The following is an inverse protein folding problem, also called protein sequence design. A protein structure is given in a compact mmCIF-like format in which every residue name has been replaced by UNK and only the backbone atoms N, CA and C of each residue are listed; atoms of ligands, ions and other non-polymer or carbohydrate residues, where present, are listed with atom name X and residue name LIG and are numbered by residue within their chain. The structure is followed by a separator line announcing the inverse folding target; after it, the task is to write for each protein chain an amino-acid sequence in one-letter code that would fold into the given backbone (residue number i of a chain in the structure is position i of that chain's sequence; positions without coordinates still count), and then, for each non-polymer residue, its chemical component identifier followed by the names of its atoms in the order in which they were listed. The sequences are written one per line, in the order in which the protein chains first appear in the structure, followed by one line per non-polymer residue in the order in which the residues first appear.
data_IF_282684127501
#
_entry.id   IF_282684127501
#
_cell.length_a   1.000
_cell.length_b   1.000
_cell.length_c   1.000
_cell.angle_alpha   90.00
_cell.angle_beta   90.00
_cell.angle_gamma   90.00
#
_symmetry.space_group_name_H-M   'P 1'
#
loop_
_entity.id
_entity.type
_entity.pdbx_description
1 polymer ?
#
# COMPACT_ATOMS: atom_id res chain seq x y z
N UNK A 1 15.79 23.35 -32.83
CA UNK A 1 15.15 22.66 -31.54
C UNK A 1 14.05 23.04 -31.79
N UNK A 2 12.92 22.02 -31.41
CA UNK A 2 11.17 21.51 -31.50
C UNK A 2 10.76 22.71 -31.06
N UNK A 3 9.90 23.86 -31.34
CA UNK A 3 9.12 24.86 -30.86
C UNK A 3 8.03 24.26 -29.54
N UNK A 4 8.65 24.06 -28.64
CA UNK A 4 7.64 23.35 -27.74
C UNK A 4 7.32 24.43 -26.01
N UNK A 5 6.39 24.53 -26.42
CA UNK A 5 5.57 26.22 -25.78
C UNK A 5 5.77 25.74 -24.03
N UNK A 6 5.83 24.79 -23.73
CA UNK A 6 5.80 23.88 -22.70
C UNK A 6 6.94 22.79 -21.82
N UNK A 7 7.00 23.15 -20.74
CA UNK A 7 7.16 21.01 -20.30
C UNK A 7 6.59 20.48 -20.44
N UNK A 8 5.26 20.68 -20.05
CA UNK A 8 4.30 19.76 -20.03
C UNK A 8 3.93 19.18 -21.57
N UNK A 9 3.84 20.42 -22.20
CA UNK A 9 3.91 19.68 -23.65
C UNK A 9 4.87 18.51 -24.50
N UNK A 10 6.07 18.87 -23.98
CA UNK A 10 7.15 18.17 -24.40
C UNK A 10 7.17 17.03 -23.58
N UNK A 11 6.41 16.47 -22.06
CA UNK A 11 6.27 15.53 -21.89
C UNK A 11 5.35 14.65 -21.96
N UNK A 12 4.09 15.68 -22.83
CA UNK A 12 2.90 14.60 -23.24
C UNK A 12 3.46 14.61 -24.52
N UNK A 13 4.18 14.70 -25.52
CA UNK A 13 4.45 14.58 -27.22
C UNK A 13 5.58 13.35 -26.63
N UNK A 14 6.07 13.42 -25.68
CA UNK A 14 7.63 12.20 -26.08
C UNK A 14 6.91 11.46 -25.20
N UNK A 15 6.25 10.93 -23.79
CA UNK A 15 6.08 10.62 -23.54
C UNK A 15 4.57 10.28 -23.00
N UNK A 16 3.63 10.26 -24.11
CA UNK A 16 2.05 10.20 -24.25
C UNK A 16 1.49 8.98 -23.09
N UNK A 17 2.05 8.13 -22.99
CA UNK A 17 1.31 7.09 -21.68
C UNK A 17 0.94 6.75 -20.63
N UNK A 18 2.63 7.79 -19.72
CA UNK A 18 2.83 8.07 -18.97
C UNK A 18 3.74 9.22 -18.41
N UNK A 19 3.00 10.59 -18.05
CA UNK A 19 3.93 11.79 -17.35
C UNK A 19 4.80 10.69 -16.26
N UNK A 20 4.19 10.12 -15.31
CA UNK A 20 5.05 9.55 -14.09
C UNK A 20 6.35 9.11 -14.52
N UNK A 21 6.40 8.56 -15.66
CA UNK A 21 7.81 7.90 -15.99
C UNK A 21 8.62 8.56 -16.40
N UNK A 22 8.21 10.17 -17.08
CA UNK A 22 9.28 11.50 -17.33
C UNK A 22 9.67 11.67 -15.63
N UNK A 23 9.08 12.18 -14.94
CA UNK A 23 9.55 12.16 -14.00
C UNK A 23 10.61 11.21 -13.05
N UNK A 24 10.04 10.26 -13.15
CA UNK A 24 11.15 9.50 -13.02
C UNK A 24 12.82 9.36 -13.95
N UNK A 25 12.69 9.45 -15.08
CA UNK A 25 13.62 9.79 -16.10
C UNK A 25 14.80 10.81 -15.36
N UNK A 26 13.90 12.28 -15.17
CA UNK A 26 14.61 13.33 -14.64
C UNK A 26 15.15 13.11 -14.02
N UNK A 27 14.58 12.96 -12.45
CA UNK A 27 15.12 12.78 -11.46
C UNK A 27 16.04 11.34 -11.50
N UNK A 28 16.48 10.60 -11.80
CA UNK A 28 17.22 9.84 -12.65
C UNK A 28 18.33 10.53 -13.00
N UNK A 29 18.30 11.12 -13.85
CA UNK A 29 19.00 12.11 -15.05
C UNK A 29 19.43 13.63 -14.28
N UNK A 30 18.94 14.18 -13.38
CA UNK A 30 19.36 14.75 -12.46
C UNK A 30 20.13 14.51 -10.70
N UNK A 31 20.20 13.83 -10.36
CA UNK A 31 20.50 12.98 -9.34
C UNK A 31 21.61 11.81 -8.98
N UNK A 32 21.54 11.49 -10.49
CA UNK A 32 22.54 10.35 -10.70
C UNK A 32 23.95 10.30 -11.30
N UNK A 33 24.89 10.39 -10.94
CA UNK A 33 26.17 10.67 -12.09
C UNK A 33 26.10 9.63 -12.83
N UNK A 34 26.99 10.51 -13.56
CA UNK A 34 27.16 9.74 -15.21
C UNK A 34 27.66 8.62 -15.02
N UNK A 35 28.22 8.23 -14.42
CA UNK A 35 28.84 6.93 -14.43
C UNK A 35 28.01 5.73 -14.12
N UNK A 36 27.40 6.18 -12.89
CA UNK A 36 26.24 5.22 -12.42
C UNK A 36 24.82 4.88 -13.30
N UNK A 37 24.81 6.13 -14.34
CA UNK A 37 23.34 5.97 -15.68
C UNK A 37 23.40 4.94 -16.94
N UNK A 38 25.30 4.58 -16.90
CA UNK A 38 25.41 4.07 -17.97
C UNK A 38 25.04 2.36 -17.40
N UNK A 39 25.36 2.14 -16.36
CA UNK A 39 25.00 1.28 -15.57
C UNK A 39 23.64 0.50 -14.96
N UNK A 40 22.86 1.69 -15.51
CA UNK A 40 21.36 1.37 -14.92
C UNK A 40 20.86 0.41 -15.97
N UNK A 41 21.54 0.50 -17.36
CA UNK A 41 21.10 -0.78 -18.38
C UNK A 41 21.03 -2.11 -17.71
N UNK A 42 21.79 -2.58 -16.76
CA UNK A 42 22.08 -3.22 -16.06
C UNK A 42 21.26 -3.37 -14.60
N UNK A 43 21.36 -2.82 -13.98
CA UNK A 43 20.34 -2.83 -13.04
C UNK A 43 18.48 -2.64 -13.19
N UNK A 44 18.04 -2.43 -13.84
CA UNK A 44 16.71 -1.59 -14.17
C UNK A 44 16.10 0.17 -13.83
N UNK A 45 15.62 0.38 -14.41
CA UNK A 45 15.07 1.75 -14.31
C UNK A 45 14.23 1.85 -12.57
N UNK A 46 13.59 0.81 -12.40
CA UNK A 46 12.82 0.35 -10.76
C UNK A 46 14.04 0.52 -9.54
N UNK A 47 15.31 0.08 -9.94
CA UNK A 47 16.01 -0.13 -9.15
C UNK A 47 17.13 1.29 -8.91
N UNK A 48 16.67 1.87 -10.39
CA UNK A 48 17.44 3.75 -10.46
C UNK A 48 16.73 4.70 -10.27
N UNK A 49 15.39 4.36 -9.96
CA UNK A 49 14.87 5.70 -8.65
C UNK A 49 15.28 5.23 -7.75
N UNK A 50 14.99 3.93 -6.99
CA UNK A 50 15.32 4.10 -5.74
C UNK A 50 16.49 4.51 -5.48
N UNK A 51 18.03 4.55 -6.32
CA UNK A 51 19.39 4.83 -6.17
C UNK A 51 19.18 6.30 -6.53
N UNK A 52 18.34 7.23 -7.39
CA UNK A 52 18.30 8.40 -7.13
C UNK A 52 17.41 9.43 -6.23
N UNK A 53 16.83 8.32 -5.10
CA UNK A 53 16.27 8.95 -3.65
C UNK A 53 17.60 9.25 -3.31
N UNK A 54 18.44 8.35 -2.58
CA UNK A 54 19.57 8.08 -1.83
C UNK A 54 20.49 9.33 -2.64
N UNK A 55 20.37 9.54 -3.54
CA UNK A 55 21.39 10.14 -4.37
C UNK A 55 21.22 11.75 -4.45
N UNK A 56 19.53 12.05 -4.26
CA UNK A 56 19.27 13.10 -3.26
C UNK A 56 19.31 13.35 -1.96
N UNK A 57 19.43 12.84 -1.58
CA UNK A 57 19.57 12.55 -0.06
C UNK A 57 20.90 12.82 0.49
N UNK A 58 22.27 12.23 0.09
CA UNK A 58 23.46 12.27 -0.18
C UNK A 58 24.54 13.48 -1.27
N UNK A 59 23.85 13.66 -1.88
CA UNK A 59 24.21 14.77 -2.48
C UNK A 59 25.73 14.36 -3.25
N UNK A 60 27.01 14.91 -2.90
CA UNK A 60 28.03 14.76 -3.00
C UNK A 60 28.72 13.25 -2.18
N UNK A 61 28.32 13.00 -1.11
CA UNK A 61 28.67 11.90 -0.30
C UNK A 61 27.86 10.56 -0.76
N UNK A 62 26.95 10.85 -1.84
CA UNK A 62 26.54 9.69 -1.98
C UNK A 62 27.38 8.54 -2.46
N UNK A 63 27.44 7.39 -1.09
CA UNK A 63 28.25 5.82 -1.70
C UNK A 63 27.79 5.21 -3.16
N UNK A 64 27.62 5.44 -3.91
CA UNK A 64 27.45 4.95 -5.25
C UNK A 64 28.17 3.49 -5.40
N UNK A 65 29.19 3.54 -4.99
CA UNK A 65 29.65 1.89 -5.17
C UNK A 65 28.80 0.67 -4.58
N UNK A 66 28.68 0.98 -3.24
CA UNK A 66 27.80 0.25 -2.26
C UNK A 66 26.35 -0.43 -2.63
N UNK A 67 25.58 1.02 -3.40
CA UNK A 67 24.53 1.06 -3.49
C UNK A 67 24.24 0.53 -4.85
N UNK A 68 25.19 0.66 -5.77
CA UNK A 68 24.68 -0.04 -7.14
C UNK A 68 25.66 -1.77 -7.08
N UNK A 69 26.36 -2.27 -6.05
CA UNK A 69 26.47 -3.29 -5.39
C UNK A 69 25.32 -4.34 -5.22
N UNK A 70 24.62 -3.56 -3.79
CA UNK A 70 23.24 -3.86 -3.28
C UNK A 70 22.27 -3.98 -4.99
N UNK A 71 22.11 -3.23 -5.89
CA UNK A 71 20.82 -3.34 -6.57
C UNK A 71 21.47 -4.30 -7.40
N UNK A 72 22.48 -4.73 -7.91
CA UNK A 72 22.29 -6.08 -8.40
C UNK A 72 22.77 -6.97 -8.32
N UNK A 73 23.07 -6.93 -6.68
CA UNK A 73 22.40 -8.56 -6.13
C UNK A 73 21.36 -8.74 -5.60
N UNK A 74 20.37 -7.90 -4.69
CA UNK A 74 19.73 -7.70 -3.97
C UNK A 74 18.17 -7.76 -5.49
N UNK A 75 17.31 -8.81 -5.09
CA UNK A 75 15.53 -8.23 -5.60
C UNK A 75 15.32 -7.14 -5.36
N UNK A 76 14.33 -6.27 -6.33
CA UNK A 76 13.31 -5.41 -6.46
C UNK A 76 13.46 -5.05 -4.87
N UNK A 77 12.57 -6.03 -4.51
CA UNK A 77 11.67 -5.38 -2.79
C UNK A 77 12.41 -5.38 -1.95
N UNK A 78 13.33 -6.47 -1.93
CA UNK A 78 14.32 -6.10 -0.94
C UNK A 78 15.43 -4.78 -1.13
N UNK A 79 15.40 -4.78 -2.00
CA UNK A 79 16.50 -3.01 -2.49
C UNK A 79 15.98 -2.29 -2.42
N UNK A 80 14.21 -2.44 -2.35
CA UNK A 80 13.70 -0.67 -1.71
C UNK A 80 13.23 -0.99 -0.65
N UNK A 81 13.32 -2.34 0.19
CA UNK A 81 13.29 -2.01 1.63
C UNK A 81 14.71 -1.71 2.24
N UNK A 82 15.94 -1.76 1.65
CA UNK A 82 17.08 -1.14 2.37
C UNK A 82 17.26 0.07 2.01
N UNK A 83 16.84 0.84 0.75
CA UNK A 83 16.94 1.59 0.76
C UNK A 83 16.06 3.05 1.73
N UNK A 84 14.67 2.54 1.60
CA UNK A 84 13.51 2.67 2.86
C UNK A 84 14.43 2.92 3.89
N UNK A 85 14.84 2.13 4.25
CA UNK A 85 15.66 1.96 5.52
C UNK A 85 16.56 2.90 6.15
N UNK A 86 17.67 2.78 4.90
CA UNK A 86 18.82 3.94 5.17
C UNK A 86 18.14 5.26 5.33
N UNK A 87 16.63 5.30 3.99
CA UNK A 87 16.57 7.05 4.19
C UNK A 87 15.66 7.30 5.33
N UNK A 88 14.95 6.48 6.01
CA UNK A 88 14.10 6.66 7.23
C UNK A 88 14.33 6.40 8.61
N UNK A 89 15.65 4.85 8.49
CA UNK A 89 16.25 4.94 9.91
C UNK A 89 15.23 3.76 10.35
N UNK A 90 13.96 3.23 9.80
CA UNK A 90 12.97 2.43 10.53
C UNK A 90 13.52 1.09 9.01
N UNK A 91 13.07 -0.08 9.98
CA UNK A 91 12.75 -1.38 9.65
C UNK A 91 11.46 -1.49 9.30
N UNK A 92 10.81 -1.61 7.96
CA UNK A 92 9.45 -2.09 7.75
C UNK A 92 9.39 -3.60 7.46
N UNK A 93 8.20 -3.52 8.18
CA UNK A 93 7.91 -5.28 7.95
C UNK A 93 7.62 -5.87 6.57
N UNK A 94 8.39 -7.01 5.94
CA UNK A 94 7.74 -7.12 4.72
C UNK A 94 6.24 -7.26 4.52
N UNK A 95 6.02 -6.75 2.99
CA UNK A 95 4.32 -7.11 2.97
C UNK A 95 4.26 -7.16 1.62
N UNK A 96 3.53 -7.69 1.24
CA UNK A 96 3.36 -8.23 -0.31
C UNK A 96 1.86 -7.59 -0.90
N UNK A 97 1.69 -7.20 -2.44
CA UNK A 97 0.20 -6.81 -2.62
C UNK A 97 -0.19 -7.76 -3.27
N UNK A 98 -1.36 -8.62 -2.93
CA UNK A 98 -1.70 -9.59 -3.67
C UNK A 98 -2.79 -8.70 -4.52
N UNK A 99 -2.90 -9.45 -5.82
CA UNK A 99 -3.73 -9.56 -6.66
C UNK A 99 -5.09 -10.47 -7.14
N UNK A 100 -5.98 -9.93 -6.54
CA UNK A 100 -7.30 -11.02 -7.24
C UNK A 100 -8.13 -10.25 -7.91
N UNK A 101 -8.98 -11.34 -8.88
CA UNK A 101 -9.58 -11.01 -9.63
C UNK A 101 -11.44 -10.94 -8.82
N UNK A 102 -12.36 -9.75 -8.79
CA UNK A 102 -13.10 -9.87 -8.34
C UNK A 102 -14.16 -10.51 -9.89
N UNK A 103 -15.54 -10.86 -9.59
CA UNK A 103 -16.36 -11.29 -10.48
C UNK A 103 -17.84 -10.52 -9.84
N UNK A 104 -18.43 -9.88 -10.82
CA UNK A 104 -19.33 -8.96 -11.28
C UNK A 104 -20.18 -9.12 -9.91
N UNK A 105 -20.27 -10.49 -9.91
CA UNK A 105 -21.68 -10.62 -8.74
C UNK A 105 -20.89 -10.40 -7.19
N UNK A 106 -19.79 -10.38 -6.87
CA UNK A 106 -19.00 -9.94 -6.02
C UNK A 106 -19.07 -8.24 -5.88
N UNK A 107 -19.23 -7.80 -6.36
CA UNK A 107 -18.98 -6.04 -6.39
C UNK A 107 -19.74 -5.38 -5.40
N UNK A 108 -20.94 -6.08 -5.44
CA UNK A 108 -22.36 -5.25 -4.36
C UNK A 108 -21.65 -5.69 -2.64
N UNK A 109 -21.32 -7.19 -2.97
CA UNK A 109 -21.19 -7.35 -1.51
C UNK A 109 -20.05 -6.99 -0.73
N UNK A 110 -18.84 -6.73 -1.69
CA UNK A 110 -17.75 -5.88 -1.14
C UNK A 110 -18.01 -4.54 -1.07
N UNK A 111 -18.97 -4.07 -1.78
CA UNK A 111 -19.09 -2.43 -1.58
C UNK A 111 -20.17 -2.06 -0.13
N UNK A 112 -20.98 -3.38 0.26
CA UNK A 112 -21.88 -3.49 1.21
C UNK A 112 -21.24 -3.59 2.66
N UNK A 113 -19.66 -4.41 2.78
CA UNK A 113 -19.38 -4.60 3.42
C UNK A 113 -18.34 -3.37 3.96
N UNK A 114 -17.45 -2.71 3.03
CA UNK A 114 -16.41 -1.73 3.23
C UNK A 114 -17.98 -0.64 3.41
N UNK A 115 -18.80 -0.16 2.97
CA UNK A 115 -20.27 0.91 3.66
C UNK A 115 -20.04 0.41 5.38
N UNK A 116 -20.24 -0.65 5.65
CA UNK A 116 -20.96 -1.14 7.14
C UNK A 116 -19.67 -0.95 7.89
N UNK A 117 -18.18 -0.99 7.05
CA UNK A 117 -17.73 -1.26 7.99
C UNK A 117 -16.87 0.64 8.43
N UNK A 118 -17.21 1.33 7.35
CA UNK A 118 -17.08 2.56 7.28
C UNK A 118 -18.00 3.44 8.81
N UNK A 119 -19.59 3.00 8.56
CA UNK A 119 -20.58 3.32 9.27
C UNK A 119 -19.69 2.99 11.09
N UNK A 120 -19.22 1.83 10.98
CA UNK A 120 -18.81 1.14 12.42
C UNK A 120 -17.67 1.91 12.92
N UNK A 121 -16.63 2.77 11.69
CA UNK A 121 -15.68 3.28 12.00
C UNK A 121 -15.77 4.51 12.52
N UNK A 122 -16.81 5.13 12.20
CA UNK A 122 -17.14 6.92 11.55
C UNK A 122 -17.50 6.87 10.42
N UNK A 123 -17.81 7.99 9.98
CA UNK A 123 -17.63 8.26 9.08
C UNK A 123 -16.68 9.04 7.95
N UNK A 124 -16.44 9.26 6.99
CA UNK A 124 -15.04 9.83 6.52
C UNK A 124 -13.36 8.64 6.72
N UNK A 125 -13.57 7.44 6.80
CA UNK A 125 -12.90 6.57 6.25
C UNK A 125 -12.59 6.27 4.68
N UNK A 126 -11.05 5.86 4.73
CA UNK A 126 -11.02 5.46 3.19
C UNK A 126 -11.29 3.72 3.09
N UNK A 127 -11.31 3.34 1.76
CA UNK A 127 -12.24 2.34 1.27
C UNK A 127 -10.79 1.35 2.12
N UNK A 128 -9.89 1.62 1.94
CA UNK A 128 -8.55 0.69 2.39
C UNK A 128 -8.32 0.48 3.51
N UNK A 129 -8.68 1.44 4.55
CA UNK A 129 -8.65 1.46 5.86
C UNK A 129 -9.88 0.43 6.32
N UNK A 130 -11.09 0.47 5.80
CA UNK A 130 -12.80 -0.26 6.18
C UNK A 130 -11.77 -1.70 5.55
N UNK A 131 -11.32 -1.71 4.87
CA UNK A 131 -10.70 -3.25 4.52
C UNK A 131 -9.83 -3.81 5.31
N UNK A 132 -8.50 -3.24 5.69
CA UNK A 132 -7.59 -3.60 7.11
C UNK A 132 -8.04 -3.59 7.79
N UNK A 133 -9.27 -2.63 8.25
CA UNK A 133 -9.50 -3.06 10.01
C UNK A 133 -11.13 -4.56 9.58
N UNK A 134 -11.75 -4.75 8.33
CA UNK A 134 -12.49 -5.94 8.45
C UNK A 134 -11.55 -6.83 8.18
N UNK A 135 -10.14 -7.07 7.58
CA UNK A 135 -9.10 -8.25 8.06
C UNK A 135 -8.33 -8.57 9.08
N UNK A 136 -8.19 -7.19 9.74
CA UNK A 136 -8.21 -7.15 11.32
C UNK A 136 -8.93 -7.95 12.85
N UNK A 137 -10.46 -7.61 12.62
CA UNK A 137 -11.50 -8.27 12.77
C UNK A 137 -11.29 -9.58 12.10
N UNK A 138 -11.34 -9.97 11.33
CA UNK A 138 -11.05 -11.45 10.74
C UNK A 138 -10.21 -12.69 11.48
N UNK A 139 -9.20 -11.93 10.86
CA UNK A 139 -7.84 -12.30 11.85
C UNK A 139 -7.93 -12.36 13.28
N UNK A 140 -8.54 -11.63 14.05
CA UNK A 140 -8.65 -11.58 15.39
C UNK A 140 -9.67 -12.47 15.78
N UNK A 141 -10.44 -12.70 15.45
CA UNK A 141 -11.89 -13.52 15.35
C UNK A 141 -11.20 -15.40 14.78
N UNK A 142 -10.35 -15.83 13.83
CA UNK A 142 -9.74 -16.57 13.42
C UNK A 142 -8.70 -17.28 14.17
N UNK A 143 -8.40 -16.33 14.46
CA UNK A 143 -7.17 -16.95 16.13
C UNK A 143 -7.65 -17.08 17.41
N UNK A 144 -9.21 -17.24 17.50
CA UNK A 144 -10.45 -17.74 18.79
C UNK A 144 -10.54 -19.64 18.44
N UNK A 145 -10.07 -19.92 17.01
CA UNK A 145 -10.25 -21.66 17.22
C UNK A 145 -9.18 -21.89 18.39
N UNK A 146 -8.21 -21.06 19.15
CA UNK A 146 -7.94 -21.57 20.24
C UNK A 146 -8.45 -20.47 22.27
N UNK A 147 -9.25 -20.47 21.59
CA UNK A 147 -9.79 -18.68 22.29
C UNK A 147 -11.44 -19.25 23.25
N UNK A 148 -11.01 -19.03 24.70
CA UNK A 148 -12.53 -19.01 25.63
C UNK A 148 -13.58 -18.91 24.75
N UNK A 149 -14.38 -20.06 24.66
CA UNK A 149 -15.74 -20.09 24.18
C UNK A 149 -16.68 -18.92 24.71
N UNK A 150 -16.69 -18.37 25.67
CA UNK A 150 -17.08 -17.45 26.23
C UNK A 150 -17.19 -16.00 25.97
N UNK A 151 -16.10 -15.59 24.73
CA UNK A 151 -15.55 -14.27 23.97
C UNK A 151 -16.53 -13.70 23.48
N UNK A 152 -16.86 -14.93 22.51
CA UNK A 152 -18.02 -14.97 21.74
C UNK A 152 -19.49 -14.28 22.20
N UNK A 153 -19.73 -15.02 23.25
CA UNK A 153 -21.26 -15.20 24.01
C UNK A 153 -20.86 -13.67 24.96
N UNK A 154 -20.05 -13.03 25.33
CA UNK A 154 -19.55 -11.68 26.06
C UNK A 154 -20.06 -10.32 24.73
N UNK A 155 -19.42 -10.72 23.23
CA UNK A 155 -19.31 -10.17 22.84
C UNK A 155 -21.04 -9.66 21.85
N UNK A 156 -21.35 -11.05 21.57
CA UNK A 156 -22.74 -10.97 21.83
C UNK A 156 -23.64 -10.56 22.45
N UNK A 157 -23.31 -10.42 23.39
CA UNK A 157 -24.42 -10.10 25.22
C UNK A 157 -24.20 -8.53 25.03
N UNK A 158 -22.93 -8.11 25.08
CA UNK A 158 -22.65 -6.26 24.46
C UNK A 158 -23.23 -6.16 23.86
N UNK A 159 -23.36 -6.74 22.13
CA UNK A 159 -23.79 -6.06 21.50
C UNK A 159 -25.59 -5.93 21.53
N UNK A 160 -25.68 -6.94 22.23
CA UNK A 160 -27.41 -6.85 22.39
C UNK A 160 -27.79 -6.06 23.26
N UNK A 161 -27.25 -5.57 24.46
CA UNK A 161 -27.67 -4.01 24.82
C UNK A 161 -27.32 -2.74 24.32
N UNK A 162 -26.71 -2.82 22.90
CA UNK A 162 -26.65 -1.72 22.08
C UNK A 162 -27.83 -1.57 21.09
N UNK A 163 -28.49 -2.83 21.27
CA UNK A 163 -29.69 -2.96 20.19
C UNK A 163 -31.14 -1.88 20.96
N UNK A 164 -31.77 -1.33 20.14
CA UNK A 164 -33.17 -0.39 20.73
C UNK A 164 -34.01 -1.28 21.27
N UNK A 165 -35.14 -0.75 21.82
CA UNK A 165 -35.83 -2.51 22.92
C UNK A 165 -36.56 -3.09 21.94
N UNK A 166 -37.36 -2.43 21.04
CA UNK A 166 -37.87 -3.16 19.71
C UNK A 166 -36.98 -3.82 18.96
N UNK A 167 -35.97 -3.79 19.11
CA UNK A 167 -34.98 -4.80 17.94
C UNK A 167 -34.28 -5.90 19.32
N UNK A 168 -34.24 -5.66 20.46
CA UNK A 168 -33.92 -6.86 21.36
C UNK A 168 -35.13 -7.80 21.20
N UNK A 169 -36.32 -6.95 21.38
CA UNK A 169 -37.66 -7.81 21.68
C UNK A 169 -37.94 -8.92 20.51
N UNK A 170 -37.30 -8.35 18.87
CA UNK A 170 -37.53 -9.17 17.95
C UNK A 170 -36.31 -9.97 17.80
N UNK A 171 -35.45 -9.73 18.64
CA UNK A 171 -34.08 -10.57 18.60
C UNK A 171 -34.43 -11.85 18.99
N UNK A 172 -34.88 -11.76 20.72
CA UNK A 172 -35.08 -12.69 21.36
C UNK A 172 -36.14 -13.40 20.45
N UNK A 173 -36.95 -13.00 19.69
CA UNK A 173 -37.79 -14.19 19.50
C UNK A 173 -37.41 -14.98 18.32
N UNK A 174 -35.93 -14.66 17.83
CA UNK A 174 -35.33 -15.30 16.79
C UNK A 174 -34.67 -16.87 17.46
N UNK A 175 -34.07 -15.98 18.56
CA UNK A 175 -33.21 -16.66 19.60
C UNK A 175 -33.53 -18.33 20.18
N UNK A 176 -34.85 -18.03 20.31
CA UNK A 176 -35.92 -18.91 20.97
C UNK A 176 -36.60 -19.64 19.96
N UNK A 177 -36.73 -19.49 18.94
CA UNK A 177 -37.26 -20.94 18.09
C UNK A 177 -36.24 -21.54 17.52
#
# INVERSE_FOLDING_TARGET
MENLKSFDEFLEKRFPESRRKAYYLMSIHEHLPAHVRRELKQVGWTKGLELAKLARRDGQEFDCAIWLHKARVLPKDEFRREVEKELTGKETEPWEIIYFKLYKSQIPVIEQALETAALMLGSDRSRGYCLEMICADFLAGANLDGGDPNVLLRALSSSFKFLPENQRQAFLQIVND
#
